data_IF_620644114076
#
_entry.id   IF_620644114076
#
_cell.length_a   1.000
_cell.length_b   1.000
_cell.length_c   1.000
_cell.angle_alpha   90.00
_cell.angle_beta   90.00
_cell.angle_gamma   90.00
#
_symmetry.space_group_name_H-M   'P 1'
#
loop_
_entity.id
_entity.type
_entity.pdbx_description
1 polymer ?
#
# COMPACT_ATOMS: atom_id res chain seq x y z
N UNK A 1 11.97 -25.74 3.86
CA UNK A 1 10.91 -24.48 4.44
C UNK A 1 10.08 -23.83 3.69
N UNK A 2 8.59 -24.23 4.12
CA UNK A 2 7.65 -23.64 3.68
C UNK A 2 7.50 -22.19 4.10
N UNK A 3 7.57 -21.06 2.66
CA UNK A 3 7.67 -20.02 3.26
C UNK A 3 6.85 -19.14 2.05
N UNK A 4 5.62 -17.93 2.26
CA UNK A 4 5.05 -17.26 1.50
C UNK A 4 5.76 -16.41 1.01
N UNK A 5 5.94 -16.82 -0.29
CA UNK A 5 6.42 -15.75 -1.16
C UNK A 5 5.41 -15.30 -2.69
N UNK A 6 5.77 -13.85 -2.75
CA UNK A 6 4.95 -13.13 -4.05
C UNK A 6 5.62 -13.37 -5.23
N UNK A 7 5.15 -13.29 -6.22
CA UNK A 7 5.50 -13.84 -7.86
C UNK A 7 4.73 -12.59 -8.75
N UNK A 8 5.77 -11.78 -8.88
CA UNK A 8 4.98 -10.81 -9.92
C UNK A 8 5.28 -10.49 -11.33
N UNK A 9 4.39 -10.65 -12.31
CA UNK A 9 4.62 -10.99 -13.68
C UNK A 9 3.62 -9.61 -14.26
N UNK A 10 4.16 -9.36 -15.13
CA UNK A 10 4.07 -7.87 -15.88
C UNK A 10 2.87 -8.67 -17.44
N UNK A 11 1.73 -8.33 -17.11
CA UNK A 11 0.39 -8.71 -18.15
C UNK A 11 0.73 -8.22 -19.41
N UNK A 12 0.54 -8.79 -20.94
CA UNK A 12 0.36 -7.95 -22.37
C UNK A 12 -1.07 -8.63 -22.60
N UNK A 13 -2.32 -8.00 -22.09
CA UNK A 13 -3.46 -8.34 -22.47
C UNK A 13 -3.41 -7.42 -23.67
N UNK A 14 -4.53 -8.19 -24.64
CA UNK A 14 -5.43 -7.90 -25.52
C UNK A 14 -6.32 -6.69 -24.87
N UNK A 15 -6.79 -6.27 -26.28
CA UNK A 15 -8.06 -4.98 -25.30
C UNK A 15 -8.78 -5.15 -24.82
N UNK A 16 -9.50 -6.29 -25.22
CA UNK A 16 -10.61 -6.93 -24.59
C UNK A 16 -10.16 -7.45 -23.38
N UNK A 17 -9.07 -8.34 -22.99
CA UNK A 17 -8.98 -8.42 -21.45
C UNK A 17 -8.41 -7.49 -20.63
N UNK A 18 -8.19 -6.12 -21.66
CA UNK A 18 -7.59 -5.40 -20.76
C UNK A 18 -8.89 -4.50 -20.16
N UNK A 19 -10.06 -4.46 -21.07
CA UNK A 19 -11.18 -3.92 -20.50
C UNK A 19 -11.82 -5.06 -19.43
N UNK A 20 -12.02 -5.88 -19.59
CA UNK A 20 -12.16 -7.01 -18.34
C UNK A 20 -11.70 -7.00 -17.31
N UNK A 21 -10.00 -7.33 -17.22
CA UNK A 21 -9.30 -6.44 -16.06
C UNK A 21 -9.89 -5.53 -15.55
N UNK A 22 -10.69 -4.06 -16.31
CA UNK A 22 -10.51 -2.84 -15.71
C UNK A 22 -12.28 -2.92 -15.27
N UNK A 23 -12.71 -4.14 -15.53
CA UNK A 23 -13.98 -4.03 -15.05
C UNK A 23 -13.84 -4.72 -13.73
N UNK A 24 -13.18 -5.70 -13.77
CA UNK A 24 -13.17 -6.67 -12.50
C UNK A 24 -12.43 -5.68 -11.27
N UNK A 25 -11.91 -4.95 -12.08
CA UNK A 25 -11.19 -3.71 -10.64
C UNK A 25 -11.94 -3.15 -10.32
N UNK A 26 -12.86 -2.38 -11.09
CA UNK A 26 -14.40 -1.72 -11.52
C UNK A 26 -15.38 -2.03 -10.14
N UNK A 27 -15.89 -3.64 -10.26
CA UNK A 27 -16.72 -4.27 -9.38
C UNK A 27 -16.09 -3.88 -8.27
N UNK A 28 -14.91 -4.27 -7.89
CA UNK A 28 -14.13 -4.26 -6.41
C UNK A 28 -14.55 -3.09 -5.82
N UNK A 29 -13.97 -1.81 -7.00
CA UNK A 29 -14.36 -0.57 -6.47
C UNK A 29 -15.87 -0.52 -5.87
N UNK A 30 -16.83 -1.11 -6.84
CA UNK A 30 -18.28 -0.41 -6.47
C UNK A 30 -18.38 -1.38 -5.23
N UNK A 31 -18.35 -2.50 -5.28
CA UNK A 31 -18.17 -3.11 -3.91
C UNK A 31 -17.97 -2.75 -2.50
N UNK A 32 -16.38 -2.43 -2.74
CA UNK A 32 -16.44 -1.60 -1.83
C UNK A 32 -16.95 -0.27 -1.28
N UNK A 33 -17.43 0.63 -2.29
CA UNK A 33 -18.21 1.94 -1.99
C UNK A 33 -19.68 1.63 -1.35
N UNK A 34 -20.02 0.81 -2.17
CA UNK A 34 -21.71 -0.02 -1.75
C UNK A 34 -21.54 -0.44 -0.21
N UNK A 35 -20.47 -1.37 0.12
CA UNK A 35 -20.67 -2.10 1.49
C UNK A 35 -19.90 -0.36 2.52
N UNK A 36 -19.37 0.40 1.77
CA UNK A 36 -18.74 1.30 3.04
C UNK A 36 -20.57 2.90 3.13
N UNK A 37 -21.00 2.77 2.01
CA UNK A 37 -22.13 3.08 2.27
C UNK A 37 -23.49 2.47 3.17
N UNK A 38 -23.57 1.24 2.77
CA UNK A 38 -24.21 0.53 4.05
C UNK A 38 -23.67 0.60 5.75
N UNK A 39 -22.11 0.79 5.75
CA UNK A 39 -21.99 0.95 7.03
C UNK A 39 -22.32 2.37 7.69
N UNK A 40 -21.78 3.21 6.77
CA UNK A 40 -22.49 4.60 6.68
C UNK A 40 -23.63 5.23 7.41
N UNK A 41 -24.59 4.18 6.66
CA UNK A 41 -26.23 4.25 7.07
C UNK A 41 -26.46 3.63 7.81
N UNK A 42 -25.99 2.84 8.52
CA UNK A 42 -26.17 2.08 10.04
C UNK A 42 -25.45 2.71 10.76
N UNK A 43 -24.24 3.57 10.69
CA UNK A 43 -23.91 4.46 12.05
C UNK A 43 -24.42 5.85 11.95
N UNK A 44 -25.05 6.76 11.06
CA UNK A 44 -25.81 7.37 11.36
C UNK A 44 -27.18 6.75 11.71
N UNK A 45 -27.81 5.96 11.10
CA UNK A 45 -29.04 5.50 12.00
C UNK A 45 -29.00 5.08 13.82
N UNK A 46 -27.77 4.44 13.87
CA UNK A 46 -27.32 4.23 15.57
C UNK A 46 -27.36 5.76 16.26
N UNK A 47 -26.70 7.08 15.55
CA UNK A 47 -26.46 8.08 16.08
C UNK A 47 -27.96 8.95 16.23
N UNK A 48 -28.61 8.76 15.59
CA UNK A 48 -30.34 8.59 15.52
C UNK A 48 -31.07 8.00 16.60
N UNK A 49 -31.28 7.05 16.62
CA UNK A 49 -31.33 6.03 17.74
C UNK A 49 -31.10 6.17 19.17
N UNK A 50 -29.99 6.85 19.11
CA UNK A 50 -29.44 7.04 20.34
C UNK A 50 -29.83 8.91 20.84
N UNK A 51 -30.30 9.26 19.61
CA UNK A 51 -30.62 10.78 19.94
C UNK A 51 -32.13 10.65 20.36
N UNK A 52 -32.83 9.41 20.41
CA UNK A 52 -34.42 9.48 20.84
C UNK A 52 -34.12 8.58 21.95
N UNK A 53 -32.93 8.48 22.68
CA UNK A 53 -32.85 7.39 23.68
C UNK A 53 -32.89 5.90 23.73
N UNK A 54 -32.58 5.45 22.36
CA UNK A 54 -32.52 4.17 22.35
C UNK A 54 -31.57 3.57 23.03
N UNK A 55 -31.85 2.54 24.26
CA UNK A 55 -30.78 1.69 24.32
C UNK A 55 -29.46 1.08 23.78
N UNK A 56 -28.37 0.76 23.84
CA UNK A 56 -27.12 0.63 23.14
C UNK A 56 -27.50 -1.14 22.77
N UNK A 57 -28.22 -2.08 23.10
CA UNK A 57 -28.68 -3.01 22.97
C UNK A 57 -29.73 -3.59 21.71
N UNK A 58 -30.12 -2.04 21.53
CA UNK A 58 -31.55 -2.37 20.67
C UNK A 58 -30.86 -1.23 19.13
N UNK A 59 -29.55 -0.53 19.45
CA UNK A 59 -28.81 0.15 18.48
C UNK A 59 -28.65 -0.91 17.23
N UNK A 60 -28.99 -0.10 15.96
CA UNK A 60 -28.84 -0.95 14.54
C UNK A 60 -27.50 -1.63 14.50
N UNK A 61 -27.12 -2.65 13.91
CA UNK A 61 -26.10 -3.00 13.96
C UNK A 61 -25.18 -2.62 12.57
N UNK A 62 -23.97 -2.22 12.77
CA UNK A 62 -23.29 -2.04 11.59
C UNK A 62 -22.32 -2.99 11.07
N UNK A 63 -22.96 -3.31 9.83
CA UNK A 63 -21.90 -4.54 9.19
C UNK A 63 -20.46 -4.46 8.92
N UNK A 64 -19.59 -4.39 9.77
CA UNK A 64 -18.72 -4.23 9.64
C UNK A 64 -17.32 -5.43 8.89
N UNK A 65 -17.81 -6.29 9.86
CA UNK A 65 -17.31 -7.82 9.26
C UNK A 65 -17.52 -8.31 7.80
N UNK A 66 -16.24 -8.57 7.30
CA UNK A 66 -16.44 -9.75 5.98
C UNK A 66 -17.50 -10.13 5.67
N UNK A 67 -17.94 -11.10 6.84
CA UNK A 67 -19.13 -12.17 6.53
C UNK A 67 -20.23 -11.39 6.63
N UNK A 68 -20.43 -10.50 7.29
CA UNK A 68 -21.98 -9.66 7.19
C UNK A 68 -21.84 -8.38 6.30
N UNK A 69 -21.12 -8.08 5.72
CA UNK A 69 -20.60 -7.36 4.25
C UNK A 69 -21.12 -8.25 3.28
N UNK A 70 -20.19 -9.71 2.72
CA UNK A 70 -20.71 -10.75 2.28
C UNK A 70 -22.71 -11.08 1.90
N UNK A 71 -22.84 -11.64 2.90
CA UNK A 71 -24.67 -11.58 3.20
C UNK A 71 -25.11 -10.49 2.49
N UNK A 72 -24.94 -9.42 2.99
CA UNK A 72 -25.60 -8.34 2.41
C UNK A 72 -25.76 -7.94 1.22
N UNK A 73 -24.19 -8.33 0.53
CA UNK A 73 -24.49 -8.15 -0.97
C UNK A 73 -24.98 -8.92 -1.76
N UNK A 74 -24.79 -10.73 -1.00
CA UNK A 74 -25.51 -11.64 -1.78
C UNK A 74 -27.03 -11.03 -1.81
N UNK A 75 -27.68 -10.67 -1.08
CA UNK A 75 -29.04 -10.36 -0.82
C UNK A 75 -29.31 -8.90 -1.83
N UNK A 76 -28.35 -7.98 -1.65
CA UNK A 76 -28.75 -7.31 -2.94
C UNK A 76 -27.89 -6.98 -4.04
N UNK A 77 -27.19 -8.27 -4.90
CA UNK A 77 -26.24 -7.99 -6.44
C UNK A 77 -27.13 -7.78 -6.77
N UNK A 78 -27.97 -8.58 -7.31
CA UNK A 78 -28.95 -8.77 -8.21
C UNK A 78 -29.62 -7.77 -8.55
N UNK A 79 -30.12 -7.13 -7.86
CA UNK A 79 -30.75 -5.34 -7.70
C UNK A 79 -30.29 -4.44 -7.93
N UNK A 80 -28.54 -4.48 -7.67
CA UNK A 80 -27.99 -3.07 -7.39
C UNK A 80 -26.80 -3.23 -8.58
N UNK A 81 -26.27 -4.36 -8.50
CA UNK A 81 -25.70 -4.90 -9.92
C UNK A 81 -26.10 -5.74 -11.17
N UNK A 82 -27.13 -5.88 -11.53
CA UNK A 82 -27.00 -6.99 -12.67
C UNK A 82 -26.41 -7.79 -13.57
N UNK A 83 -25.75 -7.01 -13.91
CA UNK A 83 -24.51 -7.08 -14.38
C UNK A 83 -23.07 -8.15 -13.52
N UNK A 84 -23.85 -8.38 -12.45
CA UNK A 84 -22.15 -8.75 -11.59
C UNK A 84 -21.51 -9.80 -12.27
N UNK A 85 -22.34 -10.31 -12.90
CA UNK A 85 -21.93 -11.77 -13.49
C UNK A 85 -20.92 -11.78 -14.74
N UNK A 86 -20.83 -10.89 -15.16
CA UNK A 86 -19.53 -10.54 -16.23
C UNK A 86 -18.39 -10.19 -15.46
N UNK A 87 -18.53 -10.39 -13.70
CA UNK A 87 -16.89 -10.44 -13.39
C UNK A 87 -16.82 -11.49 -12.15
N UNK A 88 -15.81 -12.16 -12.20
CA UNK A 88 -15.76 -12.79 -10.91
C UNK A 88 -16.28 -12.32 -9.93
N UNK A 89 -16.89 -13.49 -9.16
CA UNK A 89 -17.80 -13.41 -7.93
C UNK A 89 -15.96 -12.89 -6.73
N UNK A 90 -15.31 -12.91 -6.92
CA UNK A 90 -14.00 -12.97 -5.90
C UNK A 90 -13.64 -11.06 -6.69
N UNK A 91 -13.70 -10.60 -7.47
CA UNK A 91 -13.92 -9.47 -7.71
C UNK A 91 -14.81 -8.42 -7.11
N UNK A 92 -15.82 -8.66 -6.55
CA UNK A 92 -16.55 -8.00 -5.47
C UNK A 92 -16.19 -8.69 -3.93
N UNK A 93 -16.11 -9.69 -3.77
CA UNK A 93 -15.75 -9.92 -2.69
C UNK A 93 -13.92 -9.90 -1.78
N UNK A 94 -13.27 -9.34 -3.25
CA UNK A 94 -11.52 -8.21 -3.10
C UNK A 94 -12.64 -7.04 -2.50
N UNK A 95 -13.20 -6.16 -2.92
CA UNK A 95 -13.84 -5.10 -2.60
C UNK A 95 -14.27 -5.02 -1.35
N UNK A 96 -14.87 -6.02 -0.43
CA UNK A 96 -15.54 -6.35 1.04
C UNK A 96 -14.81 -6.49 1.39
N UNK A 97 -13.45 -7.52 1.21
CA UNK A 97 -12.63 -7.94 2.26
C UNK A 97 -11.96 -6.83 2.55
N UNK A 98 -10.98 -5.67 1.44
CA UNK A 98 -10.09 -4.31 1.93
C UNK A 98 -11.24 -3.41 2.62
N UNK A 99 -12.40 -3.61 2.43
CA UNK A 99 -13.36 -2.80 3.22
C UNK A 99 -13.36 -2.84 4.96
N UNK A 100 -13.41 -4.27 5.52
CA UNK A 100 -13.28 -4.97 6.29
C UNK A 100 -11.96 -4.91 7.29
N UNK A 101 -11.06 -5.15 6.37
CA UNK A 101 -9.76 -4.81 6.72
C UNK A 101 -9.62 -3.65 7.20
N UNK A 102 -9.77 -2.30 6.60
CA UNK A 102 -10.21 -1.04 6.69
C UNK A 102 -10.80 -0.52 7.78
N UNK A 103 -11.97 -0.97 8.14
CA UNK A 103 -12.70 -0.95 9.15
C UNK A 103 -12.27 -1.00 10.33
N UNK A 104 -11.49 -2.52 10.28
CA UNK A 104 -10.83 -3.47 11.57
C UNK A 104 -9.78 -2.41 11.91
N UNK A 105 -9.02 -2.22 10.87
CA UNK A 105 -7.62 -0.99 11.03
C UNK A 105 -8.10 0.35 11.77
N UNK A 106 -9.31 0.62 11.18
CA UNK A 106 -9.54 2.04 11.80
C UNK A 106 -10.01 1.78 13.32
N UNK A 107 -10.91 0.34 13.71
CA UNK A 107 -11.46 0.12 15.18
C UNK A 107 -10.32 0.07 15.86
N UNK A 108 -9.28 -0.57 15.54
CA UNK A 108 -8.25 -0.89 16.50
C UNK A 108 -7.10 0.38 16.51
N UNK A 109 -7.09 1.12 15.75
CA UNK A 109 -6.24 2.62 15.84
C UNK A 109 -6.81 3.16 17.22
N UNK A 110 -8.50 3.32 16.54
CA UNK A 110 -9.10 3.79 17.47
C UNK A 110 -9.01 3.65 19.40
N UNK A 111 -8.96 2.06 19.48
CA UNK A 111 -8.51 1.48 20.70
C UNK A 111 -7.06 1.60 21.42
N UNK A 112 -6.18 1.95 20.63
CA UNK A 112 -4.92 2.09 20.57
C UNK A 112 -3.94 0.55 20.38
N UNK A 113 -4.83 -0.65 19.99
CA UNK A 113 -4.22 -2.10 19.57
C UNK A 113 -3.53 -1.91 19.21
N UNK A 114 -3.40 -1.35 17.63
CA UNK A 114 -2.45 -1.08 16.35
C UNK A 114 -1.48 -0.22 17.18
N UNK A 115 0.17 -0.59 16.48
CA UNK A 115 0.89 0.10 16.08
C UNK A 115 1.47 0.94 15.46
N UNK A 116 1.55 2.00 15.42
CA UNK A 116 2.03 2.49 13.89
C UNK A 116 0.74 4.25 14.05
N UNK A 117 1.43 4.74 12.86
CA UNK A 117 0.19 6.11 12.51
C UNK A 117 -1.40 5.71 13.11
N UNK A 118 -2.39 6.50 13.80
CA UNK A 118 -3.31 6.50 13.70
C UNK A 118 -3.97 6.80 12.25
N UNK A 119 -4.99 5.82 12.38
CA UNK A 119 -5.82 5.02 10.89
C UNK A 119 -7.28 5.84 11.17
N UNK A 120 -7.57 6.94 9.88
CA UNK A 120 -8.79 7.34 9.55
C UNK A 120 -9.97 6.65 8.91
N UNK A 121 -11.20 6.94 9.10
CA UNK A 121 -12.06 5.84 8.93
C UNK A 121 -11.92 5.80 7.34
N UNK A 122 -12.39 4.68 6.53
CA UNK A 122 -12.83 4.29 5.26
C UNK A 122 -12.90 5.56 4.50
N UNK A 123 -12.86 6.17 3.31
CA UNK A 123 -13.24 7.01 2.41
C UNK A 123 -13.41 6.59 1.18
N UNK A 124 -14.65 6.96 0.43
CA UNK A 124 -15.01 6.41 -0.72
C UNK A 124 -13.57 5.92 -1.84
N UNK A 125 -13.83 5.42 -2.60
CA UNK A 125 -12.58 4.83 -3.55
C UNK A 125 -13.04 5.87 -5.11
N UNK A 126 -12.38 6.30 -5.52
CA UNK A 126 -12.89 6.69 -6.83
C UNK A 126 -12.08 6.16 -8.20
N UNK A 127 -12.59 6.22 -9.11
CA UNK A 127 -12.36 5.46 -10.42
C UNK A 127 -10.51 5.86 -10.80
N UNK A 128 -10.48 7.06 -10.04
CA UNK A 128 -8.80 7.85 -10.78
C UNK A 128 -7.94 8.39 -9.93
N UNK A 129 -8.37 7.47 -8.25
CA UNK A 129 -7.28 8.18 -7.38
C UNK A 129 -7.14 6.88 -6.96
N UNK A 130 -8.32 5.96 -6.85
CA UNK A 130 -7.76 4.41 -6.14
C UNK A 130 -6.97 3.51 -6.86
N UNK A 131 -6.30 2.82 -6.68
CA UNK A 131 -5.44 2.14 -7.27
C UNK A 131 -6.67 0.80 -7.78
N UNK A 132 -6.46 0.63 -8.93
CA UNK A 132 -7.50 -0.53 -9.95
C UNK A 132 -6.77 -2.03 -9.35
N UNK A 133 -7.25 -2.42 -8.42
CA UNK A 133 -6.75 -4.27 -8.21
C UNK A 133 -7.75 -4.97 -7.84
N UNK A 134 -8.44 -6.15 -8.03
CA UNK A 134 -8.97 -7.27 -7.34
C UNK A 134 -7.87 -8.31 -7.34
N UNK A 135 -8.69 -9.20 -6.34
CA UNK A 135 -7.95 -10.41 -5.78
C UNK A 135 -8.54 -11.80 -6.03
N UNK A 136 -7.85 -12.52 -6.42
CA UNK A 136 -8.51 -13.78 -6.71
C UNK A 136 -7.92 -14.84 -5.70
N UNK A 137 -8.77 -15.63 -4.87
CA UNK A 137 -8.51 -16.52 -4.02
C UNK A 137 -8.70 -18.00 -4.45
N UNK A 138 -10.08 -17.93 -5.40
CA UNK A 138 -11.01 -19.21 -5.77
C UNK A 138 -10.79 -19.37 -7.14
N UNK A 139 -11.48 -20.35 -8.05
CA UNK A 139 -11.50 -20.86 -9.14
C UNK A 139 -9.76 -21.06 -10.24
N UNK A 140 -10.32 -21.07 -11.29
CA UNK A 140 -8.87 -21.26 -12.37
C UNK A 140 -7.95 -20.13 -12.03
N UNK A 141 -6.80 -20.40 -11.28
CA UNK A 141 -5.41 -19.57 -11.15
C UNK A 141 -4.49 -20.57 -11.41
N UNK A 142 -4.12 -20.51 -12.76
CA UNK A 142 -2.41 -21.13 -12.58
C UNK A 142 -1.99 -20.40 -13.63
N UNK A 143 -0.51 -20.94 -13.83
CA UNK A 143 0.58 -20.84 -14.36
C UNK A 143 0.54 -21.44 -15.79
N UNK A 144 0.44 -21.40 -17.11
CA UNK A 144 0.70 -22.36 -18.49
C UNK A 144 1.64 -23.19 -18.07
N UNK A 145 1.90 -24.25 -19.59
CA UNK A 145 3.08 -24.69 -19.92
C UNK A 145 4.24 -23.94 -20.48
N UNK A 146 3.54 -23.12 -21.44
CA UNK A 146 4.37 -22.50 -22.08
C UNK A 146 5.18 -21.31 -21.25
N UNK A 147 4.71 -21.22 -20.46
CA UNK A 147 5.60 -20.14 -19.10
C UNK A 147 5.77 -18.74 -20.03
N UNK A 148 4.63 -18.60 -20.83
CA UNK A 148 4.06 -17.26 -21.22
C UNK A 148 2.94 -16.61 -20.67
N UNK A 149 1.82 -17.49 -20.32
CA UNK A 149 0.79 -17.51 -20.21
C UNK A 149 0.08 -17.85 -18.26
N UNK A 150 -0.75 -16.89 -18.06
CA UNK A 150 -1.66 -17.60 -16.79
C UNK A 150 -3.19 -17.65 -17.01
N UNK A 151 -3.79 -18.74 -16.24
CA UNK A 151 -4.99 -18.39 -16.88
C UNK A 151 -6.11 -17.63 -15.39
N UNK A 152 -6.62 -17.24 -14.90
CA UNK A 152 -7.24 -16.08 -14.04
C UNK A 152 -8.95 -16.28 -14.33
N UNK A 153 -9.65 -16.31 -12.91
CA UNK A 153 -11.33 -16.65 -13.58
C UNK A 153 -12.24 -15.72 -14.26
N UNK A 154 -12.63 -16.24 -14.75
CA UNK A 154 -13.53 -14.90 -15.73
C UNK A 154 -12.97 -14.50 -16.75
N UNK A 155 -11.66 -14.25 -16.61
CA UNK A 155 -10.40 -13.71 -17.30
C UNK A 155 -9.66 -14.13 -18.54
N UNK A 156 -9.65 -15.09 -18.21
CA UNK A 156 -9.85 -16.16 -19.12
C UNK A 156 -7.68 -16.86 -19.39
N UNK A 157 -7.12 -16.49 -20.31
CA UNK A 157 -5.29 -16.74 -20.31
C UNK A 157 -4.92 -15.61 -20.72
N UNK A 158 -3.82 -14.88 -20.38
CA UNK A 158 -3.58 -13.68 -20.49
C UNK A 158 -1.91 -14.18 -20.42
N UNK A 159 -1.23 -13.11 -21.79
CA UNK A 159 -0.03 -13.46 -21.65
C UNK A 159 0.64 -12.57 -20.97
N UNK A 160 2.14 -13.23 -20.00
CA UNK A 160 2.66 -12.59 -19.50
C UNK A 160 3.83 -11.66 -20.22
N UNK A 161 4.55 -10.43 -19.77
CA UNK A 161 5.74 -9.98 -20.76
C UNK A 161 7.32 -10.74 -20.10
N UNK A 162 7.10 -11.38 -18.76
CA UNK A 162 8.40 -11.86 -18.63
C UNK A 162 8.04 -14.02 -18.27
N UNK A 163 9.19 -14.37 -18.60
CA UNK A 163 8.37 -15.57 -17.97
C UNK A 163 8.50 -16.07 -16.89
N UNK A 164 7.31 -16.91 -16.94
CA UNK A 164 7.02 -17.56 -15.37
C UNK A 164 7.38 -18.52 -14.98
N UNK A 165 8.44 -19.12 -15.74
CA UNK A 165 9.75 -20.50 -15.43
C UNK A 165 9.98 -20.63 -13.73
N UNK A 166 10.25 -19.52 -12.96
CA UNK A 166 11.04 -19.93 -11.81
C UNK A 166 9.21 -20.38 -11.35
N UNK A 167 8.17 -19.79 -11.14
CA UNK A 167 7.28 -20.23 -10.20
C UNK A 167 6.63 -21.73 -11.22
N UNK A 168 6.51 -21.90 -12.43
CA UNK A 168 6.17 -23.40 -13.25
C UNK A 168 6.70 -24.33 -12.32
N UNK A 169 8.60 -23.89 -12.87
CA UNK A 169 9.31 -25.52 -11.65
C UNK A 169 8.70 -25.89 -10.74
N UNK A 170 8.24 -25.11 -9.72
CA UNK A 170 8.27 -25.23 -8.59
C UNK A 170 6.77 -25.82 -8.58
N UNK A 171 5.53 -25.20 -9.11
CA UNK A 171 4.42 -26.15 -9.25
C UNK A 171 4.66 -27.28 -9.92
N UNK A 172 5.18 -27.84 -10.80
CA UNK A 172 5.07 -28.98 -11.15
C UNK A 172 6.50 -30.03 -10.58
N UNK A 173 7.24 -29.33 -9.32
CA UNK A 173 7.93 -30.15 -8.38
C UNK A 173 7.58 -31.16 -7.56
N UNK A 174 6.03 -29.94 -7.27
CA UNK A 174 4.83 -30.46 -5.99
C UNK A 174 5.91 -29.22 -4.78
N UNK A 175 7.09 -28.32 -5.44
CA UNK A 175 7.58 -27.27 -3.71
C UNK A 175 6.47 -26.35 -3.67
N UNK A 176 5.54 -26.00 -4.63
CA UNK A 176 4.93 -24.81 -4.53
C UNK A 176 3.39 -24.61 -4.90
N UNK A 177 2.26 -24.26 -4.16
CA UNK A 177 1.12 -23.91 -4.68
C UNK A 177 1.13 -22.64 -4.70
N UNK A 178 0.01 -22.10 -5.65
CA UNK A 178 -0.82 -20.82 -5.72
C UNK A 178 -1.70 -20.74 -4.34
N UNK A 179 -1.86 -19.61 -3.84
CA UNK A 179 -3.23 -19.73 -2.65
C UNK A 179 -3.81 -18.30 -3.39
N UNK A 180 -3.00 -17.41 -4.22
CA UNK A 180 -4.26 -16.53 -4.85
C UNK A 180 -3.57 -15.69 -5.99
N UNK A 181 -4.41 -15.16 -6.82
CA UNK A 181 -3.53 -13.92 -7.47
C UNK A 181 -4.05 -12.94 -7.32
N UNK A 182 -3.26 -11.51 -7.41
CA UNK A 182 -3.82 -10.09 -7.33
C UNK A 182 -3.13 -9.10 -8.54
N UNK A 183 -4.67 -8.95 -8.96
CA UNK A 183 -4.49 -8.18 -10.60
C UNK A 183 -4.28 -6.62 -10.01
N UNK A 184 -3.16 -6.35 -10.97
CA UNK A 184 -3.49 -4.06 -10.74
C UNK A 184 -2.61 -3.21 -11.72
N UNK A 185 -3.34 -2.47 -12.07
CA UNK A 185 -2.77 -1.60 -12.90
C UNK A 185 -1.78 -0.52 -12.21
N UNK A 186 -0.73 -0.49 -12.47
CA UNK A 186 0.18 0.15 -12.30
C UNK A 186 1.33 0.77 -12.62
N UNK A 187 1.73 2.02 -13.23
CA UNK A 187 2.50 2.77 -13.74
C UNK A 187 2.49 2.54 -15.82
N UNK A 188 1.10 2.36 -15.53
CA UNK A 188 0.65 2.00 -17.32
C UNK A 188 0.42 0.95 -17.44
N UNK A 189 0.77 -0.38 -17.03
CA UNK A 189 0.71 -1.10 -17.10
C UNK A 189 0.01 -2.74 -15.92
N UNK A 190 -0.71 -3.68 -16.58
CA UNK A 190 -1.06 -4.48 -15.56
C UNK A 190 -0.25 -5.53 -15.07
N UNK A 191 -0.11 -5.84 -14.20
CA UNK A 191 0.40 -7.12 -13.23
C UNK A 191 -0.52 -7.58 -12.78
N UNK A 192 -0.04 -9.02 -12.43
CA UNK A 192 -0.59 -10.13 -11.84
C UNK A 192 0.84 -10.59 -10.91
N UNK A 193 -0.20 -10.75 -9.59
CA UNK A 193 1.14 -10.69 -8.23
C UNK A 193 0.43 -12.05 -7.55
N UNK A 194 0.70 -13.63 -8.04
CA UNK A 194 0.60 -14.70 -7.15
C UNK A 194 0.90 -14.36 -5.86
N UNK A 195 0.39 -15.05 -4.73
CA UNK A 195 1.17 -15.36 -3.33
C UNK A 195 0.88 -17.18 -3.58
N UNK A 196 2.47 -16.89 -3.62
CA UNK A 196 2.45 -18.83 -3.57
C UNK A 196 2.97 -19.32 -1.86
N UNK A 197 3.04 -20.45 -1.46
CA UNK A 197 3.11 -21.54 -0.41
C UNK A 197 4.53 -21.53 -1.20
N UNK A 198 5.78 -22.18 -1.08
CA UNK A 198 7.17 -22.43 -1.65
C UNK A 198 7.63 -23.46 -0.49
N UNK A 199 8.30 -24.25 -0.61
CA UNK A 199 9.06 -25.13 -0.05
C UNK A 199 10.69 -25.10 -0.67
N UNK A 200 11.42 -24.21 0.22
CA UNK A 200 12.83 -23.74 -0.01
C UNK A 200 13.22 -24.99 0.87
N UNK A 201 14.43 -25.23 -0.10
CA UNK A 201 15.93 -26.03 -0.07
C UNK A 201 16.46 -24.32 1.35
N UNK A 202 16.89 -24.48 2.04
CA UNK A 202 17.82 -23.89 2.81
C UNK A 202 19.00 -23.19 1.93
N UNK A 203 19.04 -21.81 1.76
CA UNK A 203 19.91 -21.39 1.30
C UNK A 203 21.29 -20.85 2.21
N UNK A 204 22.18 -21.90 2.03
CA UNK A 204 23.60 -21.34 3.03
C UNK A 204 24.38 -20.26 2.30
N UNK A 205 24.34 -18.57 3.51
CA UNK A 205 25.36 -17.78 2.59
C UNK A 205 26.48 -18.43 2.48
N UNK A 206 27.11 -17.39 1.73
CA UNK A 206 28.50 -17.65 1.50
C UNK A 206 29.26 -17.64 2.88
N UNK A 207 29.20 -16.38 3.93
CA UNK A 207 30.04 -16.70 4.97
C UNK A 207 28.43 -16.50 6.08
N UNK A 208 28.65 -17.77 6.74
CA UNK A 208 27.26 -18.21 7.41
C UNK A 208 27.71 -17.45 8.86
N UNK A 209 28.68 -17.57 9.30
CA UNK A 209 29.37 -17.04 10.72
C UNK A 209 29.45 -15.48 10.76
N UNK A 210 29.62 -14.96 9.10
CA UNK A 210 30.00 -13.65 9.17
C UNK A 210 29.04 -13.00 9.70
N UNK A 211 29.35 -11.31 10.07
CA UNK A 211 28.36 -10.63 11.01
C UNK A 211 28.18 -8.76 9.92
N UNK A 212 27.66 -8.36 9.37
CA UNK A 212 27.99 -7.26 8.56
C UNK A 212 26.38 -6.55 9.45
N UNK A 213 27.05 -5.06 9.99
CA UNK A 213 26.40 -3.57 10.27
C UNK A 213 25.57 -2.99 9.07
N UNK A 214 24.39 -2.66 8.65
CA UNK A 214 24.20 -2.00 7.22
C UNK A 214 23.56 -0.12 8.28
N UNK A 215 23.94 0.24 7.71
CA UNK A 215 23.72 1.53 8.64
C UNK A 215 23.33 2.15 7.18
N UNK A 216 22.14 3.43 7.35
CA UNK A 216 21.49 3.75 6.19
C UNK A 216 21.37 4.74 6.00
N UNK A 217 21.53 5.15 5.02
CA UNK A 217 21.77 6.77 4.96
C UNK A 217 21.16 7.67 4.00
N UNK A 218 20.62 8.89 3.72
CA UNK A 218 20.12 9.85 3.11
C UNK A 218 21.02 10.19 2.14
N UNK A 219 22.52 10.44 2.01
CA UNK A 219 24.04 10.31 0.98
C UNK A 219 23.56 8.92 0.34
N UNK A 220 24.23 8.63 0.93
CA UNK A 220 24.64 7.12 0.19
C UNK A 220 23.40 5.95 0.88
N UNK A 221 23.34 5.15 -0.15
CA UNK A 221 22.18 4.22 0.62
C UNK A 221 21.89 3.21 1.61
N UNK A 222 23.17 2.89 1.46
CA UNK A 222 24.08 2.23 2.78
C UNK A 222 25.40 2.15 3.35
N UNK A 223 25.73 1.90 4.29
CA UNK A 223 27.45 1.79 4.15
C UNK A 223 27.29 0.37 5.97
N UNK A 224 28.28 -0.37 5.22
CA UNK A 224 28.47 -1.65 5.82
C UNK A 224 29.84 -1.63 6.84
N UNK A 225 29.46 -2.10 7.86
CA UNK A 225 30.63 -1.91 9.10
C UNK A 225 31.51 -2.53 8.68
N UNK A 226 31.77 -3.30 7.36
CA UNK A 226 33.41 -3.49 6.51
C UNK A 226 33.45 -2.06 5.85
N UNK A 227 32.91 -1.44 6.00
CA UNK A 227 33.37 0.01 5.54
C UNK A 227 33.48 0.34 3.93
N UNK A 228 32.30 -0.84 3.55
CA UNK A 228 31.66 -0.80 2.16
C UNK A 228 30.94 0.43 2.20
N UNK A 229 31.09 1.19 0.96
CA UNK A 229 29.86 2.38 0.83
C UNK A 229 29.15 2.42 -0.64
N UNK A 230 27.84 1.75 -0.32
CA UNK A 230 27.08 1.54 -1.17
C UNK A 230 25.90 3.37 -1.75
N UNK A 231 26.42 3.80 -2.89
CA UNK A 231 25.96 4.60 -3.18
C UNK A 231 24.40 4.78 -3.56
N UNK A 232 24.06 6.05 -3.02
CA UNK A 232 22.26 5.89 -3.10
C UNK A 232 22.26 6.41 -4.90
N UNK A 233 21.48 5.48 -6.05
CA UNK A 233 20.98 5.84 -6.83
C UNK A 233 20.64 7.05 -7.28
N UNK A 234 20.37 8.09 -7.61
CA UNK A 234 19.91 9.51 -8.18
C UNK A 234 18.83 9.62 -9.00
N UNK A 235 18.43 8.73 -9.06
CA UNK A 235 17.46 7.98 -10.15
C UNK A 235 16.38 9.37 -10.66
N UNK A 236 16.46 9.69 -9.38
CA UNK A 236 15.18 10.84 -9.00
C UNK A 236 15.65 12.10 -9.71
N UNK A 237 17.00 12.00 -9.58
CA UNK A 237 17.66 13.45 -9.83
C UNK A 237 17.50 13.64 -11.26
N UNK A 238 17.96 12.57 -11.93
CA UNK A 238 18.22 12.12 -13.50
C UNK A 238 16.69 12.66 -14.05
N UNK A 239 15.96 11.90 -13.56
CA UNK A 239 14.21 11.88 -14.30
C UNK A 239 14.35 13.51 -14.21
N UNK A 240 14.13 14.18 -12.89
CA UNK A 240 13.75 15.44 -12.73
C UNK A 240 13.20 16.39 -13.94
N UNK A 241 14.39 16.58 -14.81
CA UNK A 241 13.90 17.18 -16.07
C UNK A 241 13.07 16.92 -16.81
N UNK A 242 12.58 15.60 -17.14
CA UNK A 242 11.27 14.95 -17.58
C UNK A 242 10.29 14.82 -16.74
N UNK A 243 10.08 15.19 -15.63
CA UNK A 243 9.13 15.23 -14.87
C UNK A 243 8.30 16.81 -14.98
N UNK A 244 9.44 17.42 -14.14
CA UNK A 244 9.18 18.97 -14.62
C UNK A 244 8.93 19.18 -16.15
N UNK A 245 9.32 18.85 -16.98
CA UNK A 245 8.58 19.34 -18.25
C UNK A 245 6.59 18.63 -18.36
N UNK A 246 6.75 17.32 -18.02
CA UNK A 246 5.43 16.90 -18.47
C UNK A 246 4.60 17.27 -17.10
N UNK A 247 4.87 17.84 -15.96
CA UNK A 247 4.14 18.45 -14.94
C UNK A 247 4.11 19.81 -15.95
N UNK A 248 4.76 20.77 -15.99
CA UNK A 248 4.36 21.83 -17.13
C UNK A 248 3.26 21.92 -18.58
N UNK A 249 3.96 20.47 -18.90
CA UNK A 249 2.92 20.42 -20.01
C UNK A 249 1.27 19.80 -19.58
N UNK A 250 1.39 19.30 -18.74
CA UNK A 250 0.28 18.83 -17.95
C UNK A 250 -0.93 19.73 -17.22
N UNK A 251 -0.16 20.46 -16.86
CA UNK A 251 -1.27 21.99 -16.34
C UNK A 251 -1.40 23.11 -17.16
N UNK A 252 -1.05 23.18 -18.29
CA UNK A 252 -1.05 23.69 -19.81
C UNK A 252 -2.66 23.02 -20.54
N UNK A 253 -2.88 21.95 -20.16
CA UNK A 253 -4.08 21.27 -21.00
C UNK A 253 -4.77 21.39 -20.32
N UNK A 254 -5.99 21.09 -20.83
CA UNK A 254 -7.63 21.24 -19.98
C UNK A 254 -7.77 19.73 -19.37
N UNK A 255 -7.69 20.05 -18.45
CA UNK A 255 -7.97 18.91 -17.31
C UNK A 255 -9.53 18.57 -16.83
N UNK A 256 -9.63 17.66 -15.90
CA UNK A 256 -10.96 17.39 -15.47
C UNK A 256 -11.75 18.23 -14.55
N UNK A 257 -11.07 19.08 -14.15
CA UNK A 257 -11.78 20.43 -13.53
C UNK A 257 -11.33 21.83 -14.27
N UNK A 258 -12.61 22.50 -14.38
CA UNK A 258 -12.49 24.27 -14.87
C UNK A 258 -11.75 24.81 -13.98
N UNK A 259 -11.62 25.91 -14.25
CA UNK A 259 -10.77 27.36 -13.32
C UNK A 259 -11.82 27.69 -11.87
N UNK A 260 -12.93 27.61 -12.34
CA UNK A 260 -14.38 27.77 -10.90
C UNK A 260 -14.40 26.14 -10.43
N UNK A 261 -13.72 25.35 -10.88
CA UNK A 261 -13.60 23.86 -9.83
C UNK A 261 -14.97 23.26 -10.55
N UNK A 262 -15.79 23.37 -11.16
CA UNK A 262 -16.78 22.11 -11.72
C UNK A 262 -15.81 21.01 -12.92
N UNK A 263 -16.64 19.70 -12.67
CA UNK A 263 -16.05 18.87 -13.41
C UNK A 263 -15.97 18.85 -15.16
N UNK A 264 -15.08 18.84 -15.25
CA UNK A 264 -15.40 18.67 -17.13
C UNK A 264 -14.39 17.40 -17.52
N UNK A 265 -15.11 17.06 -18.79
CA UNK A 265 -14.22 16.20 -19.81
C UNK A 265 -12.65 16.57 -20.01
N UNK A 266 -11.59 15.79 -19.36
CA UNK A 266 -10.42 16.01 -19.67
C UNK A 266 -10.20 15.78 -21.41
N UNK A 267 -9.44 16.69 -22.21
CA UNK A 267 -8.91 16.92 -23.40
C UNK A 267 -7.86 15.34 -23.65
N UNK A 268 -7.74 14.68 -24.79
CA UNK A 268 -7.22 13.92 -25.16
C UNK A 268 -6.04 13.87 -25.39
N UNK A 269 -5.09 15.30 -25.11
CA UNK A 269 -3.94 15.72 -24.88
C UNK A 269 -3.39 15.82 -23.37
N UNK A 270 -4.36 16.18 -22.56
CA UNK A 270 -3.67 16.14 -20.95
C UNK A 270 -3.94 14.80 -20.79
N UNK A 271 -4.94 13.16 -21.18
CA UNK A 271 -4.47 11.86 -20.72
C UNK A 271 -3.95 11.46 -21.07
N UNK A 272 -3.23 11.55 -22.49
CA UNK A 272 -2.04 11.34 -22.99
C UNK A 272 -0.56 11.74 -22.06
N UNK A 273 -0.57 12.90 -21.57
CA UNK A 273 0.57 13.49 -20.51
C UNK A 273 0.46 12.84 -19.61
N UNK A 274 -0.82 12.74 -18.36
CA UNK A 274 -1.09 12.29 -17.69
C UNK A 274 -0.31 10.69 -17.14
N UNK A 275 -0.83 9.81 -17.95
CA UNK A 275 -0.25 8.48 -18.52
C UNK A 275 1.30 8.43 -18.97
N UNK A 276 1.89 9.48 -19.39
CA UNK A 276 3.53 9.76 -20.22
C UNK A 276 4.31 10.25 -18.80
N UNK A 277 3.30 10.42 -17.97
CA UNK A 277 4.03 11.03 -16.13
C UNK A 277 3.96 9.85 -15.53
N UNK A 278 3.09 9.13 -15.20
CA UNK A 278 2.49 8.13 -14.30
C UNK A 278 3.80 6.97 -14.64
N UNK A 279 4.30 6.94 -16.70
CA UNK A 279 5.06 6.03 -16.24
C UNK A 279 6.38 6.54 -16.31
N UNK A 280 6.79 8.00 -16.18
CA UNK A 280 7.86 8.32 -15.98
C UNK A 280 8.13 8.14 -13.98
N UNK A 281 7.23 8.04 -13.91
CA UNK A 281 6.99 8.03 -12.14
C UNK A 281 7.66 6.93 -11.99
N UNK A 282 6.81 5.59 -12.77
CA UNK A 282 7.13 3.97 -12.29
C UNK A 282 8.05 4.07 -12.79
N UNK A 283 8.83 4.36 -13.87
CA UNK A 283 10.47 3.88 -14.35
C UNK A 283 11.40 4.20 -12.85
N UNK A 284 11.16 5.49 -11.98
CA UNK A 284 12.00 5.52 -11.38
C UNK A 284 11.68 4.92 -9.99
N UNK A 285 10.45 4.81 -9.53
CA UNK A 285 10.47 3.66 -8.96
C UNK A 285 10.58 2.55 -8.72
N UNK A 286 10.54 1.93 -10.11
CA UNK A 286 11.33 0.65 -10.55
C UNK A 286 12.87 0.30 -10.47
N UNK A 287 13.20 1.50 -11.01
CA UNK A 287 14.88 1.76 -10.51
C UNK A 287 15.63 1.62 -9.13
N UNK A 288 14.62 2.26 -8.39
CA UNK A 288 14.81 2.34 -6.97
C UNK A 288 14.48 1.17 -6.05
N UNK A 289 13.51 0.67 -6.94
CA UNK A 289 13.17 -1.09 -6.04
C UNK A 289 14.50 -1.94 -6.85
N UNK A 290 14.37 -1.74 -7.73
CA UNK A 290 15.55 -2.95 -8.36
C UNK A 290 17.22 -2.72 -7.47
N UNK A 291 17.41 -1.33 -7.38
CA UNK A 291 18.75 -1.15 -6.53
C UNK A 291 18.58 -1.82 -4.96
N UNK A 292 17.42 -1.73 -4.16
CA UNK A 292 17.18 -2.36 -3.38
C UNK A 292 17.18 -4.13 -3.18
N UNK A 293 16.40 -4.63 -4.66
CA UNK A 293 16.07 -5.97 -4.20
C UNK A 293 17.82 -6.56 -4.71
N UNK A 294 18.77 -6.09 -5.49
CA UNK A 294 19.91 -6.51 -5.98
C UNK A 294 20.39 -6.15 -4.24
N UNK A 295 20.75 -4.88 -3.54
CA UNK A 295 21.47 -5.11 -2.22
C UNK A 295 21.09 -5.94 -1.21
N UNK A 296 19.72 -5.72 -1.13
CA UNK A 296 19.06 -6.93 -0.02
C UNK A 296 19.59 -8.57 -0.71
N UNK A 297 19.52 -8.98 -1.53
CA UNK A 297 19.57 -10.09 -2.28
C UNK A 297 21.39 -10.34 -2.07
N UNK A 298 21.98 -9.44 -2.46
CA UNK A 298 23.18 -9.33 -2.26
C UNK A 298 23.98 -9.95 -1.32
N UNK A 299 23.48 -8.84 -0.06
CA UNK A 299 23.47 -9.25 2.08
C UNK A 299 22.96 -10.36 2.16
N UNK A 300 21.82 -11.08 1.74
CA UNK A 300 21.20 -11.81 2.24
C UNK A 300 22.44 -13.00 1.37
N UNK A 301 22.50 -13.07 0.17
CA UNK A 301 23.47 -14.44 -0.08
C UNK A 301 24.75 -14.34 0.58
N UNK A 302 25.35 -13.24 0.88
CA UNK A 302 26.97 -13.14 0.98
C UNK A 302 27.03 -13.44 2.84
N UNK A 303 26.22 -12.91 3.65
CA UNK A 303 26.63 -12.90 5.11
C UNK A 303 25.30 -13.88 5.71
N UNK A 304 25.75 -14.42 6.88
CA UNK A 304 24.93 -15.09 8.04
C UNK A 304 23.82 -14.40 8.68
N UNK A 305 24.53 -13.15 9.03
CA UNK A 305 23.67 -12.24 10.29
C UNK A 305 23.81 -10.80 9.67
N UNK A 306 22.71 -10.27 8.94
CA UNK A 306 22.67 -8.92 8.55
C UNK A 306 21.77 -7.74 9.87
N UNK A 307 22.75 -7.11 10.96
CA UNK A 307 22.25 -6.37 11.79
C UNK A 307 21.80 -4.91 11.04
N UNK A 308 20.91 -4.47 11.33
CA UNK A 308 20.62 -3.03 10.52
C UNK A 308 19.87 -2.28 11.89
N UNK A 309 20.35 -1.24 11.54
CA UNK A 309 19.56 -0.11 12.75
C UNK A 309 18.17 0.56 12.37
N UNK A 310 18.07 0.70 13.45
CA UNK A 310 16.31 1.38 13.27
C UNK A 310 16.56 2.84 13.15
N UNK A 311 16.57 3.26 12.07
CA UNK A 311 16.30 4.66 11.42
C UNK A 311 14.94 5.32 11.60
N UNK A 312 15.02 6.31 12.59
CA UNK A 312 13.95 7.02 12.69
C UNK A 312 13.92 7.81 11.32
N UNK A 313 13.36 7.68 10.55
CA UNK A 313 13.48 8.52 8.95
C UNK A 313 12.76 9.87 9.37
N UNK A 314 11.26 9.49 9.85
CA UNK A 314 10.42 10.45 10.10
C UNK A 314 11.16 11.73 10.65
N UNK A 315 12.35 11.29 12.02
CA UNK A 315 12.91 12.52 12.70
C UNK A 315 14.36 13.36 11.96
N UNK A 316 14.49 12.75 10.74
CA UNK A 316 15.75 12.89 9.83
C UNK A 316 14.62 13.82 8.79
N UNK A 317 13.80 13.48 8.21
CA UNK A 317 13.20 14.24 7.21
C UNK A 317 11.66 15.69 8.23
N UNK A 318 12.16 15.56 9.23
CA UNK A 318 11.70 16.58 10.06
C UNK A 318 13.34 17.80 10.52
N UNK A 319 14.06 17.31 10.35
CA UNK A 319 15.15 18.41 10.57
C UNK A 319 15.98 19.10 9.58
N UNK A 320 14.97 19.24 9.00
CA UNK A 320 15.82 19.72 7.39
C UNK A 320 15.77 21.32 7.36
N UNK A 321 15.52 22.05 8.35
CA UNK A 321 15.76 23.51 8.55
C UNK A 321 16.33 23.89 10.12
N UNK A 322 17.43 23.64 10.22
CA UNK A 322 18.65 24.54 11.22
C UNK A 322 18.47 25.69 10.32
N UNK A 323 17.86 26.36 10.54
CA UNK A 323 17.45 28.19 10.11
C UNK A 323 16.76 28.87 9.37
N UNK A 324 15.84 28.62 9.75
CA UNK A 324 14.48 29.82 9.37
C UNK A 324 13.67 29.99 10.82
N UNK A 325 13.65 31.59 11.27
CA UNK A 325 12.80 31.59 12.10
C UNK A 325 11.62 31.87 11.45
N UNK A 326 10.20 31.50 12.04
CA UNK A 326 8.77 31.85 11.93
C UNK A 326 8.57 33.43 11.67
N UNK A 327 9.15 34.45 11.12
CA UNK A 327 8.72 35.45 10.53
C UNK A 327 8.11 35.63 8.60
N UNK A 328 6.97 35.07 9.12
CA UNK A 328 6.12 35.10 7.82
C UNK A 328 4.90 34.89 7.69
N UNK A 329 4.03 35.49 8.28
CA UNK A 329 2.78 36.03 8.24
C UNK A 329 2.26 35.48 6.90
N UNK A 330 1.59 34.21 6.46
CA UNK A 330 0.34 34.51 5.22
C UNK A 330 -1.42 34.49 5.87
N UNK A 331 -2.03 34.88 5.54
CA UNK A 331 -3.33 35.09 6.16
C UNK A 331 -4.53 34.41 5.64
N UNK A 332 -5.16 32.85 6.39
CA UNK A 332 -6.08 32.52 5.03
C UNK A 332 -6.59 31.02 6.35
N UNK A 333 -6.73 30.67 7.23
CA UNK A 333 -8.36 29.49 7.34
C UNK A 333 -8.36 29.22 9.16
N UNK A 334 -9.23 30.05 9.59
CA UNK A 334 -9.74 30.47 10.56
C UNK A 334 -10.98 28.62 10.54
N UNK A 335 -10.74 27.52 11.86
CA UNK A 335 -11.19 26.88 11.91
C UNK A 335 -12.12 27.48 12.94
N UNK A 336 -13.42 27.85 12.87
CA UNK A 336 -14.73 28.39 13.86
C UNK A 336 -14.96 26.96 14.41
N UNK A 337 -15.40 26.99 15.35
CA UNK A 337 -16.30 26.43 16.56
C UNK A 337 -15.55 24.85 17.06
N UNK A 338 -15.74 25.66 18.72
CA UNK A 338 -15.40 24.67 19.27
C UNK A 338 -16.85 23.19 20.11
N UNK A 339 -16.59 22.62 20.75
CA UNK A 339 -17.68 21.84 21.77
C UNK A 339 -16.51 21.67 22.79
N UNK A 340 -17.36 22.14 24.15
CA UNK A 340 -16.24 22.29 25.36
C UNK A 340 -15.48 20.83 26.15
N UNK A 341 -14.90 20.94 27.21
CA UNK A 341 -14.72 19.72 27.63
C UNK A 341 -14.46 20.94 29.62
N UNK A 342 -15.68 20.58 30.48
CA UNK A 342 -15.65 20.30 31.72
C UNK A 342 -14.47 19.31 31.99
N UNK A 343 -13.37 19.20 32.87
CA UNK A 343 -14.01 19.80 34.31
C UNK A 343 -13.24 19.24 35.28
N UNK A 344 -11.70 18.73 35.84
CA UNK A 344 -11.50 18.75 37.15
C UNK A 344 -10.11 18.52 37.21
N UNK A 345 -9.84 19.44 38.56
CA UNK A 345 -9.10 20.40 39.53
C UNK A 345 -7.70 18.98 39.60
N UNK A 346 -6.62 20.03 39.66
CA UNK A 346 -5.58 20.10 40.31
C UNK A 346 -5.11 19.08 41.49
N UNK A 347 -3.84 19.03 42.30
CA UNK A 347 -2.75 19.79 42.47
C UNK A 347 -1.20 20.16 42.18
N UNK A 348 -1.00 21.12 42.54
CA UNK A 348 0.01 22.00 42.47
C UNK A 348 1.35 21.18 43.60
N UNK A 349 3.16 21.07 43.50
CA UNK A 349 3.40 21.16 44.52
C UNK A 349 5.28 21.29 43.81
N UNK A 350 6.16 21.69 44.38
CA UNK A 350 6.70 22.93 43.92
C UNK A 350 8.62 22.88 43.74
N UNK A 351 9.38 23.42 43.43
CA UNK A 351 11.16 23.36 42.52
C UNK A 351 11.52 23.09 43.58
N UNK A 352 13.13 22.62 43.26
CA UNK A 352 14.15 22.06 44.04
C UNK A 352 15.29 22.21 43.02
N UNK A 353 16.30 23.47 42.95
CA UNK A 353 17.61 23.55 42.51
C UNK A 353 18.28 22.70 43.29
N UNK A 354 19.62 22.42 42.60
CA UNK A 354 20.77 22.53 42.67
C UNK A 354 21.60 21.14 41.51
N UNK A 355 23.14 22.01 41.39
CA UNK A 355 24.10 21.38 40.31
C UNK A 355 24.53 19.99 40.85
N UNK A 356 25.53 19.18 39.89
CA UNK A 356 25.80 18.03 39.64
C UNK A 356 26.89 17.78 38.71
N UNK A 357 28.02 17.89 38.45
CA UNK A 357 29.07 17.33 37.27
C UNK A 357 28.46 16.04 37.15
N UNK A 358 29.24 15.47 35.66
CA UNK A 358 29.97 14.09 35.23
C UNK A 358 29.77 14.26 33.73
N UNK A 359 30.69 14.00 33.06
CA UNK A 359 30.80 13.82 31.67
C UNK A 359 30.83 11.74 31.17
N UNK A 360 31.12 11.49 30.11
CA UNK A 360 29.86 10.88 28.98
C UNK A 360 30.13 9.50 28.94
N UNK A 361 28.71 8.83 28.80
CA UNK A 361 28.95 7.41 28.68
C UNK A 361 27.52 7.33 27.32
N UNK A 362 28.16 7.49 26.19
CA UNK A 362 27.11 7.26 25.26
C UNK A 362 26.66 5.34 25.06
N UNK A 363 25.37 5.81 25.53
CA UNK A 363 24.33 4.93 25.28
C UNK A 363 24.41 4.67 24.16
N UNK A 364 24.53 3.57 23.37
CA UNK A 364 23.82 3.20 21.60
C UNK A 364 22.24 2.58 22.31
N UNK A 365 21.11 3.13 21.13
CA UNK A 365 20.05 2.95 21.17
C UNK A 365 20.21 1.25 20.87
N UNK A 366 18.70 0.66 21.42
CA UNK A 366 18.68 -0.81 21.14
C UNK A 366 18.86 -1.09 19.29
N UNK A 367 20.28 -1.64 18.69
CA UNK A 367 19.86 -2.41 17.61
C UNK A 367 18.83 -3.47 17.50
N UNK A 368 18.05 -3.62 16.23
CA UNK A 368 16.85 -4.92 16.15
C UNK A 368 17.99 -5.73 15.46
N UNK A 369 18.18 -7.08 15.89
CA UNK A 369 18.45 -8.22 15.73
C UNK A 369 17.72 -8.55 14.57
N UNK A 370 18.16 -8.62 13.51
CA UNK A 370 17.24 -8.79 11.86
C UNK A 370 18.28 -10.35 11.94
N UNK A 371 18.19 -11.29 12.40
CA UNK A 371 18.91 -12.64 11.54
C UNK A 371 17.83 -12.93 10.30
N UNK A 372 18.52 -11.84 8.94
CA UNK A 372 18.17 -12.22 7.64
C UNK A 372 18.50 -13.11 7.33
N UNK A 373 17.79 -14.60 7.33
CA UNK A 373 17.37 -15.83 6.82
C UNK A 373 17.75 -15.39 4.93
N UNK A 374 18.70 -16.17 4.49
CA UNK A 374 18.94 -16.15 2.61
C UNK A 374 17.57 -16.07 2.08
N UNK A 375 17.41 -15.08 1.79
CA UNK A 375 15.47 -15.48 0.88
C UNK A 375 15.69 -16.06 -0.51
#
# INVERSE_FOLDING_TARGET
MKVTQAYRYALDPTPGQAAALASHCGAARFAFNWGLALVKAALSQREAEESYGVPGEHLTQAPWSLYSLRRAWNAAKDRLAPWWADNSKEAYNSGLDNLARALKNWNSSRKGTRKGRAMGFPRFRSKHRAASSCRFTTGAIRVEADRHHVTLPRLGTIRTAESTRKLARHLQRGTGRILSATVRFEGGRWFVAFTCEIDHADRVPARPDAVVGVDLGVKDLAVLSTGEVIASPKHHRAALRRLRRLNKQLDRRIGPRSPDGARRQPSARWAKTRAALGKAHARVANQRRDGLHKLTSRLAATWGTVVVEDLNVSGMLANRCPGCSPTGVWPGRSPMSAWPKRGASSPTRPPGVAAGSSSPTGGFPPARLVRVAAR
#
